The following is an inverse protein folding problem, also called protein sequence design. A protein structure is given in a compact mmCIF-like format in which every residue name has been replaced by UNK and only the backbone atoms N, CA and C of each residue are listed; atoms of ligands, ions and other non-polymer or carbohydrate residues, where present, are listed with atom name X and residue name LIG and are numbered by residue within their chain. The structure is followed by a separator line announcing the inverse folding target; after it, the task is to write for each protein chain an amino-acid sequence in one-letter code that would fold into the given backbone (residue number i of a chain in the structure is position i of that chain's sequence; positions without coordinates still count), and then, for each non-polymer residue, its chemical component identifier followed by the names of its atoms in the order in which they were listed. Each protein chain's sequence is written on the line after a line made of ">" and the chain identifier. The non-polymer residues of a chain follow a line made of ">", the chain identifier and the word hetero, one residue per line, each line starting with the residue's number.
data_IF_078784207443
#
_entry.id   IF_078784207443
#
_cell.length_a   1.000
_cell.length_b   1.000
_cell.length_c   1.000
_cell.angle_alpha   90.00
_cell.angle_beta   90.00
_cell.angle_gamma   90.00
#
_symmetry.space_group_name_H-M   'P 1'
#
loop_
_entity.id
_entity.type
_entity.pdbx_description
1 polymer ?
#
# COMPACT_ATOMS: atom_id res chain seq x y z
N UNK A 1 -14.01 7.28 31.94
CA UNK A 1 -14.66 7.57 32.51
C UNK A 1 -15.03 6.44 33.82
N UNK A 2 -15.19 4.99 33.52
CA UNK A 2 -15.28 4.25 34.68
C UNK A 2 -13.78 3.68 35.60
N UNK A 3 -12.63 4.19 34.66
CA UNK A 3 -11.78 4.12 35.25
C UNK A 3 -11.21 5.65 36.18
N UNK A 4 -12.34 6.18 35.65
CA UNK A 4 -12.02 7.70 37.34
C UNK A 4 -12.99 7.29 38.12
N UNK A 5 -13.85 6.24 38.34
CA UNK A 5 -14.95 6.37 39.55
C UNK A 5 -16.46 6.30 38.69
N UNK A 6 -16.36 7.11 37.76
CA UNK A 6 -18.18 7.57 37.23
C UNK A 6 -18.45 6.14 37.14
N UNK A 7 -19.83 6.36 37.35
CA UNK A 7 -21.20 5.43 36.74
C UNK A 7 -21.80 5.93 35.28
N UNK A 8 -21.04 4.30 34.49
CA UNK A 8 -21.25 5.11 32.85
C UNK A 8 -22.70 3.80 32.72
N UNK A 9 -23.32 4.59 31.49
CA UNK A 9 -24.23 3.80 30.98
C UNK A 9 -24.01 3.94 29.43
N UNK A 10 -24.27 2.72 28.55
CA UNK A 10 -23.59 2.66 26.93
C UNK A 10 -25.36 2.16 26.49
N UNK A 11 -25.54 2.75 25.28
CA UNK A 11 -26.54 2.53 24.45
C UNK A 11 -26.04 2.83 23.46
N UNK A 12 -25.84 0.75 22.64
CA UNK A 12 -25.98 0.81 21.58
C UNK A 12 -26.94 0.28 20.84
N UNK A 13 -27.12 0.83 19.42
CA UNK A 13 -28.60 0.51 18.73
C UNK A 13 -28.55 -1.19 18.01
N UNK A 14 -26.95 -1.34 18.20
CA UNK A 14 -26.84 -2.83 17.45
C UNK A 14 -27.24 -3.74 18.53
N UNK A 15 -26.80 -4.98 17.59
CA UNK A 15 -26.80 -6.30 18.85
C UNK A 15 -25.29 -6.50 18.98
N UNK A 16 -24.63 -5.93 18.31
CA UNK A 16 -22.53 -5.92 18.17
C UNK A 16 -22.10 -4.31 18.88
N UNK A 17 -21.17 -4.51 19.46
CA UNK A 17 -20.39 -3.19 19.71
C UNK A 17 -19.28 -2.79 18.11
N UNK A 18 -18.51 -1.62 18.31
CA UNK A 18 -17.79 -1.15 17.44
C UNK A 18 -18.24 -0.65 16.38
N UNK A 19 -19.17 0.01 16.35
CA UNK A 19 -20.18 0.22 15.27
C UNK A 19 -19.55 0.28 13.83
N UNK A 20 -18.88 1.36 13.12
CA UNK A 20 -18.10 1.49 12.14
C UNK A 20 -16.76 0.20 11.93
N UNK A 21 -16.32 -0.25 13.02
CA UNK A 21 -15.46 -1.28 13.15
C UNK A 21 -16.21 -2.72 13.66
N UNK A 22 -15.92 -3.70 12.20
CA UNK A 22 -16.72 -4.34 11.85
C UNK A 22 -16.17 -5.91 10.96
N UNK A 23 -16.36 -6.81 11.83
CA UNK A 23 -15.65 -8.12 11.24
C UNK A 23 -16.78 -9.03 11.01
N UNK A 24 -16.78 -9.26 10.04
CA UNK A 24 -17.57 -9.88 9.04
C UNK A 24 -17.34 -11.48 8.79
N UNK A 25 -18.14 -12.18 9.56
CA UNK A 25 -17.74 -14.19 9.63
C UNK A 25 -18.97 -14.70 9.39
N UNK A 26 -18.45 -16.28 9.35
CA UNK A 26 -19.43 -17.41 8.44
C UNK A 26 -21.14 -16.94 9.51
N UNK A 27 -21.79 -16.83 9.38
CA UNK A 27 -23.08 -16.61 10.05
C UNK A 27 -23.81 -15.02 10.12
N UNK A 28 -22.98 -14.06 10.04
CA UNK A 28 -23.41 -13.25 10.30
C UNK A 28 -23.76 -12.03 9.13
N UNK A 29 -25.32 -11.70 10.02
CA UNK A 29 -26.30 -11.10 8.80
C UNK A 29 -25.87 -9.56 8.47
N UNK A 30 -25.98 -8.98 7.63
CA UNK A 30 -25.61 -7.93 7.03
C UNK A 30 -26.84 -7.04 6.42
N UNK A 31 -27.81 -6.46 6.97
CA UNK A 31 -29.15 -5.73 6.94
C UNK A 31 -28.78 -4.27 6.15
N UNK A 32 -29.37 -4.28 4.83
CA UNK A 32 -29.54 -3.06 4.48
C UNK A 32 -30.51 -2.21 4.16
N UNK A 33 -30.28 -0.81 3.97
CA UNK A 33 -30.64 0.23 4.20
C UNK A 33 -32.52 0.11 2.97
N UNK A 34 -32.05 -0.79 2.34
CA UNK A 34 -33.51 -1.16 1.05
C UNK A 34 -34.53 -2.23 1.30
N UNK A 35 -33.91 -2.81 2.90
CA UNK A 35 -34.52 -3.95 3.28
C UNK A 35 -34.17 -5.45 3.03
N UNK A 36 -33.00 -5.52 2.08
CA UNK A 36 -32.42 -6.62 1.90
C UNK A 36 -31.53 -7.03 2.66
N UNK A 37 -31.16 -8.31 2.95
CA UNK A 37 -30.42 -9.06 3.94
C UNK A 37 -28.98 -9.81 2.73
N UNK A 38 -28.30 -9.58 2.84
CA UNK A 38 -26.98 -10.85 3.04
C UNK A 38 -26.87 -11.41 4.09
N UNK A 39 -26.20 -12.86 4.34
CA UNK A 39 -26.06 -13.93 5.44
C UNK A 39 -24.61 -14.55 4.69
N UNK A 40 -23.37 -14.26 5.15
CA UNK A 40 -21.46 -14.29 5.28
C UNK A 40 -21.69 -15.40 5.27
N UNK A 41 -21.46 -16.68 4.54
CA UNK A 41 -21.23 -18.12 4.04
C UNK A 41 -19.42 -17.98 3.71
N UNK A 42 -18.68 -17.26 4.85
CA UNK A 42 -17.42 -18.01 4.94
C UNK A 42 -17.16 -18.76 6.04
N UNK A 43 -16.37 -20.14 5.70
CA UNK A 43 -15.82 -21.36 6.48
C UNK A 43 -15.02 -20.16 7.91
N UNK A 44 -14.68 -21.68 8.63
CA UNK A 44 -14.50 -21.31 9.86
C UNK A 44 -12.85 -20.85 9.93
N UNK A 45 -12.82 -19.86 10.93
CA UNK A 45 -11.53 -18.87 11.07
C UNK A 45 -11.35 -17.66 9.69
N UNK A 46 -12.21 -18.28 8.54
CA UNK A 46 -11.80 -17.09 7.35
C UNK A 46 -13.25 -15.58 7.72
N UNK A 47 -12.98 -14.45 7.56
CA UNK A 47 -13.57 -13.18 7.87
C UNK A 47 -13.32 -12.01 6.69
N UNK A 48 -13.65 -11.07 6.95
CA UNK A 48 -13.65 -9.56 6.12
C UNK A 48 -13.95 -8.63 6.88
N UNK A 49 -12.65 -7.66 7.06
CA UNK A 49 -12.66 -6.56 8.06
C UNK A 49 -13.64 -5.90 7.24
N UNK A 50 -15.25 -5.16 7.21
CA UNK A 50 -15.82 -4.47 6.25
C UNK A 50 -15.92 -2.79 6.97
N UNK A 51 -14.84 -2.54 7.41
CA UNK A 51 -14.79 -1.19 8.39
C UNK A 51 -13.38 -0.67 8.52
N UNK A 52 -12.94 -0.17 9.14
CA UNK A 52 -11.20 -0.28 9.79
C UNK A 52 -10.91 -2.19 9.15
N UNK A 53 -9.89 -1.91 8.46
CA UNK A 53 -8.99 -3.42 8.10
C UNK A 53 -7.58 -2.84 8.23
N UNK A 54 -7.03 -1.65 9.00
CA UNK A 54 -5.59 -1.55 8.87
C UNK A 54 -5.40 -0.54 10.29
N UNK A 55 -3.84 -0.58 10.59
CA UNK A 55 -3.73 0.00 11.88
C UNK A 55 -2.00 0.45 11.77
N UNK A 56 -1.65 2.15 11.83
CA UNK A 56 -0.20 2.70 10.60
C UNK A 56 0.62 2.16 12.20
N UNK A 57 1.69 1.81 12.17
CA UNK A 57 2.64 1.80 13.24
C UNK A 57 3.00 3.08 14.01
N UNK A 58 2.34 4.11 13.59
CA UNK A 58 2.37 6.05 14.10
C UNK A 58 1.17 5.93 15.19
N UNK A 59 0.06 5.21 15.13
CA UNK A 59 -1.11 5.48 15.64
C UNK A 59 -0.80 4.99 17.10
N UNK A 60 -0.27 5.38 18.17
CA UNK A 60 0.32 5.43 19.66
C UNK A 60 -0.71 5.04 19.81
N UNK A 61 -2.17 6.24 20.48
CA UNK A 61 -3.24 5.47 21.07
C UNK A 61 -3.73 4.34 21.22
N UNK A 62 -3.95 4.33 19.80
CA UNK A 62 -5.08 2.69 19.02
C UNK A 62 -3.85 1.19 19.32
N UNK A 63 -2.23 1.66 19.44
CA UNK A 63 -1.43 0.54 19.76
C UNK A 63 -1.19 0.56 21.43
N UNK A 64 -1.41 1.57 22.00
CA UNK A 64 -1.21 1.94 23.31
C UNK A 64 -2.48 0.85 23.54
N UNK A 65 -4.13 1.20 23.34
CA UNK A 65 -5.28 0.35 23.71
C UNK A 65 -5.21 -1.33 23.52
N UNK A 66 -4.50 -1.41 22.28
CA UNK A 66 -4.33 -2.73 21.74
C UNK A 66 -3.22 -3.49 22.97
N UNK A 67 -2.18 -2.75 23.06
CA UNK A 67 -1.24 -3.58 24.37
C UNK A 67 -2.33 -3.45 25.60
N UNK A 68 -2.56 -2.85 26.27
CA UNK A 68 -3.49 -2.45 27.37
C UNK A 68 -4.36 -3.46 28.06
N UNK A 69 -5.36 -3.92 26.38
CA UNK A 69 -6.87 -4.48 26.73
C UNK A 69 -6.09 -6.30 25.94
N UNK A 70 -4.50 -6.49 25.68
CA UNK A 70 -4.21 -7.79 25.29
C UNK A 70 -4.63 -8.11 24.13
N UNK A 71 -4.86 -7.34 23.00
CA UNK A 71 -4.89 -7.55 21.82
C UNK A 71 -3.64 -7.61 20.85
N UNK A 72 -3.81 -8.78 20.42
CA UNK A 72 -2.47 -9.44 19.61
C UNK A 72 -2.63 -8.81 18.24
N UNK A 73 -1.50 -8.26 18.11
CA UNK A 73 -1.01 -7.60 16.75
C UNK A 73 -0.50 -8.29 15.38
N UNK A 74 -0.79 -8.42 14.37
CA UNK A 74 0.31 -9.27 13.82
C UNK A 74 0.32 -8.22 12.04
N UNK A 75 1.72 -8.07 11.77
CA UNK A 75 1.46 -7.34 10.27
C UNK A 75 0.49 -7.62 9.18
N UNK A 76 0.17 -6.18 8.82
CA UNK A 76 -0.55 -6.15 7.62
C UNK A 76 0.23 -5.77 6.13
N UNK A 77 0.18 -6.35 5.09
CA UNK A 77 0.96 -6.18 4.12
C UNK A 77 -0.01 -5.14 3.62
N UNK A 78 -0.12 -3.70 3.54
CA UNK A 78 -0.56 -2.77 2.73
C UNK A 78 -0.37 -2.11 1.56
N UNK A 79 0.83 -2.73 1.30
CA UNK A 79 1.12 -2.51 -0.38
C UNK A 79 1.97 -3.80 -0.86
N UNK A 80 1.92 -4.38 -1.94
CA UNK A 80 2.44 -5.03 -2.43
C UNK A 80 2.92 -4.61 -3.94
N UNK A 81 4.44 -4.69 -4.18
CA UNK A 81 5.62 -4.17 -5.83
C UNK A 81 4.89 -5.51 -6.29
N UNK A 82 4.45 -6.76 -5.61
CA UNK A 82 3.88 -7.68 -6.61
C UNK A 82 2.24 -7.77 -7.04
N UNK A 83 1.69 -6.82 -6.65
CA UNK A 83 0.41 -6.76 -6.98
C UNK A 83 -0.21 -5.87 -7.98
N UNK A 84 -1.05 -6.07 -9.10
CA UNK A 84 -1.14 -5.45 -9.82
C UNK A 84 -2.62 -4.25 -10.26
N UNK A 85 -1.93 -3.76 -10.96
CA UNK A 85 -3.05 -1.91 -11.39
C UNK A 85 -3.42 -2.07 -12.98
N UNK A 86 -4.69 -1.88 -13.22
CA UNK A 86 -5.17 -1.39 -14.44
C UNK A 86 -5.73 -0.30 -14.51
N UNK A 87 -4.57 0.65 -14.72
CA UNK A 87 -5.54 2.15 -15.08
C UNK A 87 -6.31 2.34 -16.34
N UNK A 88 -6.58 0.94 -17.85
CA UNK A 88 -7.20 1.01 -18.94
C UNK A 88 -7.83 -0.36 -18.87
N UNK A 89 -9.05 -0.43 -18.85
CA UNK A 89 -9.75 -1.88 -18.58
C UNK A 89 -9.77 -2.22 -19.93
N UNK A 90 -9.18 -1.68 -21.10
CA UNK A 90 -9.18 -2.25 -22.50
C UNK A 90 -7.60 -2.96 -22.62
N UNK A 91 -6.19 -2.69 -21.70
CA UNK A 91 -5.22 -3.21 -21.75
C UNK A 91 -4.74 -4.03 -20.48
N UNK A 92 -3.91 -5.27 -20.34
CA UNK A 92 -3.78 -6.15 -19.32
C UNK A 92 -2.87 -5.43 -18.16
N UNK A 93 -3.46 -6.06 -16.92
CA UNK A 93 -2.98 -5.54 -15.80
C UNK A 93 -1.70 -5.73 -15.71
N UNK A 94 -0.64 -4.16 -15.05
CA UNK A 94 0.21 -4.46 -14.63
C UNK A 94 1.07 -4.23 -13.71
N UNK A 95 2.37 -4.86 -12.88
CA UNK A 95 2.63 -4.95 -11.77
C UNK A 95 2.90 -3.56 -11.50
N UNK A 96 2.55 -3.30 -10.17
CA UNK A 96 3.02 -2.27 -9.61
C UNK A 96 4.37 -1.76 -9.44
N UNK A 97 5.49 -2.77 -9.45
CA UNK A 97 7.09 -2.69 -9.20
C UNK A 97 7.37 -1.94 -10.56
N UNK A 98 6.64 -2.46 -11.82
CA UNK A 98 7.00 -1.93 -13.14
C UNK A 98 6.80 -0.89 -13.39
N UNK A 99 5.52 -0.25 -13.36
CA UNK A 99 4.81 1.20 -13.15
C UNK A 99 5.51 2.10 -12.53
N UNK A 100 5.93 1.31 -11.21
CA UNK A 100 6.48 2.22 -10.39
C UNK A 100 7.99 2.46 -11.18
N UNK A 101 8.87 1.80 -11.24
CA UNK A 101 10.71 1.75 -11.29
C UNK A 101 10.74 1.96 -12.71
N UNK A 102 9.73 1.88 -13.76
CA UNK A 102 9.40 2.12 -15.36
C UNK A 102 9.30 3.87 -15.36
N UNK A 103 8.27 4.59 -14.35
CA UNK A 103 8.10 5.57 -13.77
C UNK A 103 9.34 6.78 -13.41
N UNK A 104 10.20 6.12 -12.80
CA UNK A 104 11.31 6.63 -11.86
C UNK A 104 12.50 6.48 -13.25
N UNK A 105 12.27 5.81 -13.97
CA UNK A 105 13.37 5.36 -14.96
C UNK A 105 13.40 6.54 -16.33
N UNK A 106 12.02 6.84 -16.67
CA UNK A 106 11.60 7.91 -17.43
C UNK A 106 11.94 9.19 -16.96
N UNK A 107 11.60 8.98 -16.27
CA UNK A 107 11.71 10.80 -15.49
C UNK A 107 13.06 11.21 -15.09
N UNK A 108 13.69 9.94 -14.92
CA UNK A 108 15.02 10.72 -14.11
C UNK A 108 16.05 11.16 -16.05
N UNK A 109 15.93 9.97 -16.81
CA UNK A 109 16.31 10.17 -18.24
C UNK A 109 15.72 11.54 -18.56
N UNK A 110 14.29 12.58 -18.26
CA UNK A 110 13.82 13.56 -19.24
C UNK A 110 14.55 14.43 -18.53
N UNK A 111 14.47 14.32 -16.90
CA UNK A 111 15.41 15.38 -16.37
C UNK A 111 17.21 15.30 -16.76
N UNK A 112 17.17 14.18 -16.78
CA UNK A 112 18.69 14.25 -17.48
C UNK A 112 19.06 14.71 -18.52
N UNK A 113 18.40 14.47 -19.43
CA UNK A 113 18.18 15.39 -20.99
C UNK A 113 18.07 17.10 -20.43
N UNK A 114 17.24 17.60 -19.70
CA UNK A 114 17.13 18.73 -19.25
C UNK A 114 18.27 19.48 -18.57
N UNK A 115 18.93 18.47 -17.75
CA UNK A 115 20.58 19.02 -16.87
C UNK A 115 21.29 19.30 -17.98
N UNK A 116 21.36 18.15 -19.06
CA UNK A 116 22.81 17.97 -20.24
C UNK A 116 22.45 19.08 -21.46
N UNK A 117 21.04 19.62 -21.09
CA UNK A 117 20.73 20.92 -22.13
C UNK A 117 20.97 22.21 -21.79
N UNK A 118 21.47 22.21 -20.26
CA UNK A 118 21.52 23.46 -19.49
C UNK A 118 20.27 24.35 -19.43
N UNK A 119 19.02 23.39 -19.37
CA UNK A 119 17.81 23.99 -19.48
C UNK A 119 17.48 24.27 -17.79
N UNK A 120 18.50 23.97 -16.44
CA UNK A 120 17.87 24.13 -15.48
C UNK A 120 19.56 24.80 -14.55
N UNK A 121 20.43 25.47 -15.22
CA UNK A 121 21.89 26.67 -15.35
C UNK A 121 21.19 27.52 -14.39
N UNK A 122 20.34 27.98 -14.57
CA UNK A 122 19.40 28.91 -13.68
C UNK A 122 19.26 28.88 -12.36
N UNK A 123 19.15 27.42 -11.36
CA UNK A 123 18.43 26.73 -10.51
C UNK A 123 19.48 26.04 -10.10
N UNK A 124 20.87 25.28 -11.01
CA UNK A 124 21.84 24.50 -10.46
C UNK A 124 23.27 24.54 -10.54
N UNK A 125 24.44 24.73 -9.83
CA UNK A 125 25.67 24.74 -9.78
C UNK A 125 25.86 24.18 -10.80
N UNK A 126 27.07 24.33 -11.41
CA UNK A 126 28.10 22.60 -11.93
C UNK A 126 28.41 21.71 -11.16
N UNK A 127 28.30 21.45 -9.60
CA UNK A 127 28.69 20.74 -8.66
C UNK A 127 27.27 19.71 -8.04
N UNK A 128 25.72 21.06 -8.19
CA UNK A 128 24.44 20.54 -8.18
C UNK A 128 24.52 19.31 -9.87
N UNK A 129 24.67 19.81 -10.50
CA UNK A 129 24.43 19.34 -11.26
C UNK A 129 24.74 18.03 -11.62
N UNK A 130 26.51 17.41 -11.24
CA UNK A 130 27.18 16.57 -11.33
C UNK A 130 26.44 15.56 -9.87
N UNK A 131 25.85 16.27 -9.21
CA UNK A 131 25.37 15.61 -7.91
C UNK A 131 23.93 15.31 -8.47
N UNK A 132 23.38 15.64 -9.20
CA UNK A 132 21.60 15.32 -9.85
C UNK A 132 21.72 14.71 -10.43
N UNK A 133 22.39 13.97 -11.65
CA UNK A 133 23.49 13.51 -12.80
C UNK A 133 23.21 11.92 -12.20
N UNK A 134 24.55 12.15 -11.28
CA UNK A 134 24.54 11.02 -10.59
C UNK A 134 23.56 10.19 -9.71
N UNK A 135 22.63 11.00 -8.72
CA UNK A 135 21.49 10.30 -8.08
C UNK A 135 20.74 9.81 -9.35
N UNK A 136 20.14 10.46 -10.61
CA UNK A 136 19.38 10.32 -10.97
C UNK A 136 19.20 8.64 -11.79
N UNK A 137 20.82 8.72 -12.07
CA UNK A 137 21.49 7.70 -12.80
C UNK A 137 21.34 6.27 -12.04
N UNK A 138 21.22 6.19 -11.03
CA UNK A 138 21.44 5.60 -9.37
C UNK A 138 19.65 5.05 -9.39
N UNK A 139 18.71 6.52 -9.23
CA UNK A 139 17.29 6.29 -8.85
C UNK A 139 16.72 5.88 -10.24
N UNK A 140 16.53 6.33 -11.33
CA UNK A 140 15.90 6.06 -12.17
C UNK A 140 16.58 4.59 -12.92
N UNK A 141 17.65 3.92 -12.79
CA UNK A 141 18.42 2.73 -13.38
C UNK A 141 19.27 2.98 -14.64
N UNK A 142 19.51 3.88 -14.42
CA UNK A 142 19.79 4.58 -16.17
C UNK A 142 20.88 4.28 -16.35
N UNK A 143 21.52 3.91 -18.27
CA UNK A 143 22.52 3.65 -18.64
C UNK A 143 23.84 4.85 -18.40
N UNK A 144 25.16 4.45 -18.90
CA UNK A 144 26.36 4.79 -18.48
C UNK A 144 26.38 6.41 -19.73
N UNK A 145 24.73 6.33 -20.49
CA UNK A 145 24.50 7.42 -21.07
C UNK A 145 23.46 8.23 -21.16
N UNK A 146 22.89 7.77 -19.51
CA UNK A 146 21.84 8.23 -19.22
C UNK A 146 20.30 8.22 -19.68
N UNK A 147 20.29 7.05 -20.42
CA UNK A 147 19.53 6.33 -20.62
C UNK A 147 18.38 5.51 -20.31
N UNK A 148 17.10 5.61 -19.73
CA UNK A 148 16.33 4.25 -19.31
C UNK A 148 16.44 3.34 -20.40
N UNK A 149 16.93 2.02 -20.36
CA UNK A 149 16.72 1.16 -21.37
C UNK A 149 15.68 -0.10 -20.12
N UNK A 150 15.24 0.01 -19.75
CA UNK A 150 14.34 -1.08 -18.31
C UNK A 150 15.79 -1.76 -17.16
N UNK A 151 14.52 -1.95 -15.95
CA UNK A 151 15.22 -2.53 -14.95
C UNK A 151 14.94 -3.83 -14.22
N UNK A 152 16.18 -4.37 -13.76
CA UNK A 152 16.08 -5.09 -13.12
C UNK A 152 14.46 -5.48 -11.56
N UNK A 153 14.95 -4.01 -11.10
CA UNK A 153 13.54 -3.56 -10.22
C UNK A 153 12.15 -3.92 -11.00
N UNK A 154 11.66 -3.73 -11.95
CA UNK A 154 10.84 -3.59 -12.84
C UNK A 154 10.57 -5.07 -12.99
N UNK A 155 11.07 -6.74 -12.59
CA UNK A 155 10.72 -7.78 -12.64
C UNK A 155 11.05 -7.93 -14.01
N UNK A 156 11.06 -9.52 -13.99
CA UNK A 156 12.04 -10.27 -15.11
C UNK A 156 10.32 -11.04 -15.86
N UNK A 157 10.55 -11.17 -17.11
CA UNK A 157 9.85 -12.47 -17.75
C UNK A 157 10.30 -14.13 -17.84
N UNK A 158 11.72 -13.95 -17.47
CA UNK A 158 12.26 -15.07 -17.42
C UNK A 158 13.30 -14.88 -16.12
N UNK A 159 12.74 -15.23 -14.72
CA UNK A 159 13.53 -15.06 -13.52
C UNK A 159 15.34 -15.65 -13.92
N UNK A 160 16.39 -15.01 -13.14
CA UNK A 160 17.40 -16.11 -13.11
C UNK A 160 16.58 -17.07 -11.75
N UNK A 161 17.71 -18.12 -12.82
CA UNK A 161 17.87 -19.71 -12.48
C UNK A 161 18.89 -20.05 -12.28
N UNK A 162 19.14 -21.47 -11.37
CA UNK A 162 19.96 -22.19 -11.91
C UNK A 162 20.72 -22.44 -13.22
N UNK A 163 21.92 -22.93 -13.46
CA UNK A 163 22.58 -23.28 -14.33
C UNK A 163 22.74 -22.52 -15.55
N UNK A 164 21.98 -22.86 -17.07
CA UNK A 164 22.40 -22.09 -17.86
C UNK A 164 20.71 -20.68 -18.02
N UNK A 165 19.86 -20.31 -16.83
CA UNK A 165 19.00 -19.91 -17.19
C UNK A 165 19.37 -17.93 -17.14
N UNK A 166 19.67 -17.73 -18.15
CA UNK A 166 20.04 -16.25 -17.89
C UNK A 166 18.19 -15.31 -17.74
N UNK A 167 18.60 -14.33 -16.90
CA UNK A 167 17.28 -13.78 -16.86
C UNK A 167 17.34 -12.76 -17.56
N UNK A 168 15.68 -12.41 -18.23
CA UNK A 168 14.86 -11.38 -18.91
C UNK A 168 14.32 -10.32 -18.37
N UNK A 169 14.79 -9.25 -18.41
CA UNK A 169 13.83 -8.58 -17.72
C UNK A 169 13.01 -8.42 -18.69
N UNK A 170 11.91 -7.43 -18.05
CA UNK A 170 10.63 -6.97 -18.47
C UNK A 170 10.96 -6.32 -19.16
N UNK A 171 10.49 -5.84 -20.79
CA UNK A 171 10.23 -4.57 -21.30
C UNK A 171 9.92 -3.39 -20.35
N UNK A 172 10.66 -2.30 -20.66
CA UNK A 172 10.53 -1.03 -19.86
C UNK A 172 8.63 -0.53 -20.89
N UNK A 173 8.04 -0.15 -19.99
CA UNK A 173 6.45 0.52 -20.43
C UNK A 173 6.73 1.81 -21.04
N UNK A 174 6.01 1.69 -21.93
CA UNK A 174 5.96 3.25 -22.49
C UNK A 174 5.69 4.12 -21.50
N UNK A 175 6.16 5.39 -21.53
CA UNK A 175 5.90 6.59 -21.12
C UNK A 175 4.51 6.95 -20.96
N UNK A 176 3.87 7.21 -22.26
CA UNK A 176 2.36 7.01 -22.28
C UNK A 176 1.74 6.09 -21.31
N UNK A 177 1.68 5.22 -20.80
CA UNK A 177 0.94 4.42 -20.01
C UNK A 177 1.37 4.75 -18.83
N UNK A 178 2.46 4.91 -18.70
CA UNK A 178 2.59 5.44 -17.65
C UNK A 178 2.33 7.16 -16.88
N UNK A 179 2.17 7.72 -17.62
CA UNK A 179 1.41 9.33 -17.80
C UNK A 179 -0.13 8.94 -17.31
N UNK A 180 -0.68 7.92 -17.60
CA UNK A 180 -2.47 7.65 -17.05
C UNK A 180 -2.69 8.10 -15.36
N UNK A 181 -3.09 9.29 -14.92
CA UNK A 181 -3.71 9.91 -14.17
C UNK A 181 -3.99 8.77 -13.00
N UNK A 182 -4.71 7.77 -13.55
CA UNK A 182 -5.32 6.51 -12.79
C UNK A 182 -4.22 5.53 -12.07
N UNK A 183 -3.07 5.57 -12.46
CA UNK A 183 -1.96 4.51 -11.42
C UNK A 183 -1.51 6.00 -10.45
N UNK A 184 -2.08 6.98 -10.48
CA UNK A 184 -0.99 8.05 -9.32
C UNK A 184 -1.22 7.39 -7.72
N UNK A 185 -2.41 6.62 -7.40
CA UNK A 185 -2.63 5.83 -6.34
C UNK A 185 -1.65 4.32 -6.03
N UNK A 186 -1.87 3.74 -7.12
CA UNK A 186 -0.73 2.94 -7.75
C UNK A 186 0.62 3.25 -7.19
N UNK A 187 0.65 4.17 -7.31
CA UNK A 187 2.38 4.75 -7.58
C UNK A 187 3.15 5.27 -6.14
N UNK A 188 1.87 6.13 -5.51
CA UNK A 188 2.02 7.24 -4.37
C UNK A 188 1.47 6.77 -3.00
N UNK A 189 0.83 5.53 -2.94
CA UNK A 189 -0.25 5.03 -1.89
C UNK A 189 0.67 5.24 -0.58
N UNK A 190 1.86 4.47 -0.91
CA UNK A 190 2.90 4.12 0.59
C UNK A 190 3.46 5.33 1.17
N UNK A 191 3.30 6.88 0.25
CA UNK A 191 4.06 8.01 0.46
C UNK A 191 3.37 8.44 1.81
N UNK A 192 1.54 8.35 1.85
CA UNK A 192 0.87 9.09 3.16
C UNK A 192 1.61 8.15 3.88
N UNK A 193 1.56 8.87 5.07
CA UNK A 193 2.09 8.19 6.43
C UNK A 193 0.93 7.34 7.03
N UNK A 194 -0.22 7.63 6.60
CA UNK A 194 -1.27 6.45 7.18
C UNK A 194 -1.44 5.15 6.14
N UNK A 195 -0.95 4.84 5.11
CA UNK A 195 -0.61 3.93 4.09
C UNK A 195 0.79 3.40 4.11
N UNK A 196 1.52 3.88 5.01
CA UNK A 196 3.43 3.80 4.60
C UNK A 196 3.80 3.02 6.21
N UNK A 197 4.02 1.55 5.40
CA UNK A 197 4.65 0.19 6.16
C UNK A 197 5.34 0.66 7.03
N UNK A 198 5.60 0.04 8.87
CA UNK A 198 5.00 -0.91 8.82
C UNK A 198 3.49 -1.04 9.53
N UNK A 199 2.71 -1.55 8.57
CA UNK A 199 1.14 -1.41 9.51
C UNK A 199 0.86 -2.77 9.74
N UNK A 200 -0.31 -2.89 10.80
CA UNK A 200 -1.02 -4.14 12.04
C UNK A 200 -2.24 -4.06 11.56
N UNK A 201 -3.01 -4.91 12.13
CA UNK A 201 -3.87 -5.60 12.43
C UNK A 201 -4.23 -6.78 13.63
N UNK A 202 -4.97 -6.56 14.04
CA UNK A 202 -5.28 -7.41 15.09
C UNK A 202 -5.07 -9.33 14.61
N UNK A 203 -4.92 -9.88 15.20
CA UNK A 203 -4.94 -11.68 15.10
C UNK A 203 -6.40 -11.99 15.05
N UNK A 204 -7.12 -12.83 13.84
CA UNK A 204 -8.61 -12.77 14.15
C UNK A 204 -9.28 -11.97 13.81
N UNK A 205 -9.16 -10.87 13.33
CA UNK A 205 -9.78 -9.48 13.20
C UNK A 205 -10.28 -8.77 14.00
N UNK A 206 -10.32 -7.55 13.34
CA UNK A 206 -10.99 -6.43 14.14
C UNK A 206 -11.95 -6.32 15.69
N UNK A 207 -12.48 -7.13 15.70
CA UNK A 207 -14.08 -7.41 16.69
C UNK A 207 -12.88 -7.67 18.11
N UNK A 208 -12.11 -8.35 18.24
CA UNK A 208 -10.98 -8.53 19.26
C UNK A 208 -11.17 -7.05 20.08
N UNK A 209 -11.85 -6.05 19.40
CA UNK A 209 -11.69 -4.47 19.84
C UNK A 209 -13.23 -3.82 19.99
N UNK A 210 -14.07 -3.51 21.10
CA UNK A 210 -14.05 -4.31 22.59
C UNK A 210 -14.08 -5.54 22.66
N UNK A 211 -13.11 -6.29 23.36
CA UNK A 211 -13.49 -7.08 24.22
C UNK A 211 -14.10 -6.68 25.30
N UNK A 212 -14.68 -7.41 25.87
CA UNK A 212 -15.40 -6.94 27.56
C UNK A 212 -13.72 -6.83 28.31
N UNK A 213 -13.50 -5.92 29.36
CA UNK A 213 -12.50 -6.02 29.60
C UNK A 213 -13.08 -7.10 31.10
N UNK A 214 -11.67 -8.12 31.22
CA UNK A 214 -11.86 -8.96 32.92
C UNK A 214 -12.36 -8.62 33.73
N UNK A 215 -13.80 -9.09 33.74
CA UNK A 215 -14.54 -8.75 35.83
C UNK A 215 -15.72 -7.55 35.59
N UNK A 216 -16.11 -7.46 34.48
CA UNK A 216 -17.25 -6.39 33.82
C UNK A 216 -18.74 -7.09 33.83
#
# INVERSE_FOLDING_TARGET
>A
MSKAGFKVTLLEARDRVGGRNWTVRGGDRVEYSDGSTQVAQFGEGFYLNAGAGRLPSHHQLMLGYCRELGVELEVLVNTSRNALVRPDLDQPALQIRQAVNDSRGHFSELLAKAVNRHALDQELTPADRSNLLSFLKTWGDLSDKLEYLGSARSGYKVWPGAGDQLAQKNDPLPLQTLLNPALTTALMIDEYPEFSPTMFQPVGAWTAFPRPLPGA
#
